data_IF_745623500780
#
_entry.id   IF_745623500780
#
_cell.length_a   1.000
_cell.length_b   1.000
_cell.length_c   1.000
_cell.angle_alpha   90.00
_cell.angle_beta   90.00
_cell.angle_gamma   90.00
#
_symmetry.space_group_name_H-M   'P 1'
#
loop_
_entity.id
_entity.type
_entity.pdbx_description
1 polymer ?
#
# COMPACT_ATOMS: atom_id res chain seq x y z
N UNK A 1 35.85 46.37 -54.75
CA UNK A 1 36.74 44.84 -54.04
C UNK A 1 36.88 45.46 -52.60
N UNK A 2 36.34 45.07 -51.23
CA UNK A 2 36.42 44.79 -50.11
C UNK A 2 35.17 44.30 -48.98
N UNK A 3 34.77 43.43 -48.75
CA UNK A 3 33.84 43.38 -47.71
C UNK A 3 34.50 43.52 -46.25
N UNK A 4 33.64 43.82 -45.22
CA UNK A 4 33.95 43.61 -43.88
C UNK A 4 32.82 44.35 -42.96
N UNK A 5 31.82 44.00 -42.20
CA UNK A 5 31.29 42.41 -41.17
C UNK A 5 30.86 43.20 -40.41
N UNK A 6 29.14 42.17 -40.59
CA UNK A 6 27.97 42.35 -39.53
C UNK A 6 28.38 42.70 -38.02
N UNK A 7 27.70 43.41 -37.24
CA UNK A 7 26.89 43.18 -36.27
C UNK A 7 25.80 43.46 -35.63
N UNK A 8 25.14 42.78 -35.55
CA UNK A 8 23.55 42.52 -34.80
C UNK A 8 23.91 42.67 -33.02
N UNK A 9 23.15 43.46 -32.45
CA UNK A 9 22.05 42.82 -31.66
C UNK A 9 21.16 44.06 -30.80
N UNK A 10 20.01 44.11 -31.44
CA UNK A 10 18.89 43.77 -30.39
C UNK A 10 18.30 44.23 -29.17
N UNK A 11 17.51 45.65 -29.20
CA UNK A 11 16.95 46.64 -28.03
C UNK A 11 15.76 45.57 -27.90
N UNK A 12 14.95 44.69 -27.34
CA UNK A 12 13.51 45.21 -26.58
C UNK A 12 13.55 44.63 -25.00
N UNK A 13 13.62 45.42 -24.38
CA UNK A 13 13.30 45.31 -22.99
C UNK A 13 12.36 45.41 -22.90
N UNK A 14 10.88 45.34 -21.81
CA UNK A 14 10.12 45.06 -21.59
C UNK A 14 9.29 43.37 -22.28
N UNK A 15 8.83 43.04 -20.69
CA UNK A 15 7.98 43.42 -20.36
C UNK A 15 6.94 42.22 -19.14
N UNK A 16 6.82 42.59 -17.37
CA UNK A 16 6.21 41.73 -16.58
C UNK A 16 7.18 40.56 -15.46
N UNK A 17 7.26 41.45 -14.70
CA UNK A 17 7.06 40.88 -13.20
C UNK A 17 5.87 39.81 -12.93
N UNK A 18 5.97 38.84 -12.14
CA UNK A 18 5.32 37.82 -11.64
C UNK A 18 5.54 36.74 -12.05
N UNK A 19 6.55 35.41 -11.74
CA UNK A 19 6.57 34.37 -11.07
C UNK A 19 7.42 34.47 -9.70
N UNK A 20 6.09 34.26 -8.74
CA UNK A 20 6.18 33.72 -7.34
C UNK A 20 7.38 32.24 -7.07
N UNK A 21 8.11 32.04 -6.10
CA UNK A 21 9.05 30.94 -6.17
C UNK A 21 8.05 30.17 -5.56
N UNK A 22 8.07 29.20 -6.60
CA UNK A 22 7.45 27.69 -6.44
C UNK A 22 8.26 26.45 -6.66
N UNK A 23 8.77 26.66 -5.23
CA UNK A 23 9.69 25.08 -4.90
C UNK A 23 8.77 24.38 -4.28
N UNK A 24 7.81 23.74 -4.73
CA UNK A 24 6.58 22.37 -4.56
C UNK A 24 7.49 21.68 -5.83
N UNK A 25 8.60 21.01 -5.06
CA UNK A 25 8.65 19.61 -5.97
C UNK A 25 7.76 18.81 -5.79
N UNK A 26 7.43 18.76 -7.07
CA UNK A 26 6.11 17.52 -7.14
C UNK A 26 6.90 16.22 -6.80
N UNK A 27 6.41 15.77 -5.68
CA UNK A 27 6.55 14.42 -5.06
C UNK A 27 5.98 13.48 -6.11
N UNK A 28 6.88 12.94 -7.03
CA UNK A 28 6.40 11.66 -7.85
C UNK A 28 5.51 10.74 -6.54
N UNK A 29 4.54 10.42 -7.31
CA UNK A 29 3.21 9.38 -6.67
C UNK A 29 4.35 7.71 -6.99
N UNK A 30 4.69 7.30 -5.97
CA UNK A 30 4.74 5.79 -6.10
C UNK A 30 4.03 4.98 -5.76
N UNK A 31 3.81 3.76 -6.56
CA UNK A 31 2.90 2.73 -6.26
C UNK A 31 3.70 1.49 -5.32
N UNK A 32 2.97 0.99 -4.27
CA UNK A 32 3.33 -0.26 -3.57
C UNK A 32 2.15 -0.99 -3.63
N UNK A 33 2.65 -2.27 -3.61
CA UNK A 33 1.63 -3.42 -3.70
C UNK A 33 2.34 -4.80 -2.23
N UNK A 34 0.67 -4.90 -1.53
CA UNK A 34 1.39 -5.86 -0.40
C UNK A 34 0.62 -7.21 -0.59
N UNK A 35 1.63 -7.84 -1.17
CA UNK A 35 1.87 -9.47 -1.19
C UNK A 35 1.59 -10.07 -0.24
N UNK A 36 0.94 -10.84 -0.08
CA UNK A 36 0.73 -12.67 0.99
C UNK A 36 1.34 -14.03 0.44
N UNK A 37 1.94 -14.62 0.91
CA UNK A 37 2.65 -15.87 0.46
C UNK A 37 2.10 -16.82 1.25
N UNK A 38 1.91 -18.22 1.44
CA UNK A 38 1.53 -18.78 2.57
C UNK A 38 1.42 -20.10 2.00
N UNK A 39 2.10 -21.31 2.69
CA UNK A 39 0.94 -22.82 2.04
C UNK A 39 -0.15 -23.31 3.26
N UNK A 40 -0.94 -23.59 2.16
CA UNK A 40 -2.25 -23.90 2.38
C UNK A 40 -2.65 -25.44 2.45
N UNK A 41 -3.43 -26.12 3.35
CA UNK A 41 -3.73 -27.23 3.73
C UNK A 41 -5.58 -27.05 3.72
N UNK A 42 -6.09 -27.57 2.78
CA UNK A 42 -7.60 -27.76 3.28
C UNK A 42 -8.35 -26.28 3.43
N UNK A 43 -7.19 -25.48 2.89
CA UNK A 43 -7.93 -24.10 2.83
C UNK A 43 -7.88 -23.38 1.45
N UNK A 44 -8.61 -22.30 1.89
CA UNK A 44 -8.40 -21.29 -0.34
C UNK A 44 -9.76 -20.20 0.60
N UNK A 45 -9.03 -18.91 -0.29
CA UNK A 45 -10.08 -17.72 -0.35
C UNK A 45 -9.43 -17.28 1.02
N UNK A 46 -8.44 -16.90 1.59
CA UNK A 46 -8.15 -16.23 2.37
C UNK A 46 -8.13 -14.42 2.59
N UNK A 47 -8.52 -13.94 2.78
CA UNK A 47 -8.45 -12.84 2.79
C UNK A 47 -8.94 -12.06 3.80
N UNK A 48 -8.32 -10.85 4.69
CA UNK A 48 -8.70 -9.61 5.31
C UNK A 48 -10.16 -9.24 5.38
N UNK A 49 -10.97 -9.35 6.54
CA UNK A 49 -12.13 -9.07 6.28
C UNK A 49 -12.37 -7.60 6.46
N UNK A 50 -12.84 -6.84 5.17
CA UNK A 50 -12.89 -5.56 5.34
C UNK A 50 -13.73 -5.34 4.34
N UNK A 51 -14.67 -4.34 5.19
CA UNK A 51 -16.27 -4.30 5.15
C UNK A 51 -16.59 -2.70 5.67
N UNK A 52 -17.18 -1.73 4.55
CA UNK A 52 -17.68 -0.72 4.88
C UNK A 52 -18.01 -0.57 6.87
N UNK A 53 -18.40 -1.84 7.15
CA UNK A 53 -19.05 -1.63 8.49
C UNK A 53 -18.32 -2.02 9.54
N UNK A 54 -17.31 -3.16 8.75
CA UNK A 54 -16.03 -3.56 9.34
C UNK A 54 -14.95 -3.25 8.76
N UNK A 55 -14.02 -1.98 8.87
CA UNK A 55 -12.97 -1.92 7.62
C UNK A 55 -11.62 -2.76 8.71
N UNK A 56 -10.90 -2.73 7.34
CA UNK A 56 -9.80 -3.48 8.14
C UNK A 56 -9.01 -2.92 7.97
N UNK A 57 -8.04 -2.45 9.38
CA UNK A 57 -6.67 -1.22 9.34
C UNK A 57 -5.64 -1.86 9.29
N UNK A 58 -5.11 -1.44 8.24
CA UNK A 58 -4.05 -2.19 7.56
C UNK A 58 -2.75 -0.91 8.44
N UNK A 59 -2.01 -1.84 9.10
CA UNK A 59 -0.98 -1.71 9.97
C UNK A 59 0.31 -1.68 9.40
N UNK A 60 0.89 -0.53 9.37
CA UNK A 60 2.39 0.30 9.14
C UNK A 60 3.51 0.46 9.80
N UNK A 61 4.78 0.17 9.83
CA UNK A 61 5.33 1.12 10.00
C UNK A 61 6.12 2.25 8.27
N UNK A 62 6.36 3.16 8.72
CA UNK A 62 6.20 4.02 7.18
C UNK A 62 7.78 4.73 7.94
N UNK A 63 7.99 5.30 6.45
CA UNK A 63 9.04 6.22 6.36
C UNK A 63 8.87 7.80 5.54
N UNK A 64 9.54 8.43 6.18
CA UNK A 64 9.58 9.74 5.46
C UNK A 64 10.01 10.07 4.10
N UNK A 65 9.91 9.84 2.75
CA UNK A 65 10.95 10.28 1.84
C UNK A 65 11.60 11.27 1.85
N UNK A 66 11.42 12.31 2.62
CA UNK A 66 11.81 13.70 2.39
C UNK A 66 13.08 13.61 3.59
N UNK A 67 13.19 13.37 4.48
CA UNK A 67 13.87 13.44 5.95
C UNK A 67 14.69 12.09 6.12
N UNK A 68 13.96 11.17 5.89
CA UNK A 68 14.47 10.06 6.37
C UNK A 68 13.87 9.50 7.51
N UNK A 69 13.28 9.71 8.23
CA UNK A 69 12.79 9.92 9.77
C UNK A 69 11.93 8.15 9.41
N UNK A 70 11.57 7.31 10.46
CA UNK A 70 10.83 7.02 10.41
C UNK A 70 9.53 7.21 11.72
N UNK A 71 8.44 6.78 10.88
CA UNK A 71 7.34 7.30 12.31
C UNK A 71 7.71 6.60 13.45
N UNK A 72 7.58 7.26 14.82
CA UNK A 72 7.19 6.56 16.14
C UNK A 72 6.38 5.94 16.38
N UNK A 73 5.29 5.65 15.66
CA UNK A 73 4.15 4.69 15.94
C UNK A 73 3.90 3.78 14.62
N UNK A 74 3.34 2.50 14.89
CA UNK A 74 2.72 1.54 13.38
C UNK A 74 1.27 2.20 13.18
N UNK A 75 1.07 2.85 11.98
CA UNK A 75 -0.08 3.45 11.67
C UNK A 75 -1.21 2.70 11.00
N UNK A 76 -2.19 2.85 11.34
CA UNK A 76 -3.38 2.53 10.59
C UNK A 76 -4.09 3.23 9.83
N UNK A 77 -4.36 2.62 8.69
CA UNK A 77 -4.93 2.83 7.33
C UNK A 77 -5.78 2.04 7.03
N UNK A 78 -7.00 2.42 6.85
CA UNK A 78 -8.43 1.56 5.75
C UNK A 78 -8.57 2.34 4.53
N UNK A 79 -9.41 1.55 3.90
CA UNK A 79 -9.29 2.12 2.32
C UNK A 79 -10.75 3.02 2.65
N UNK A 80 -11.63 3.04 3.58
CA UNK A 80 -13.04 4.01 3.41
C UNK A 80 -13.21 5.08 4.03
N UNK A 81 -11.50 5.15 4.83
CA UNK A 81 -11.09 7.00 5.38
C UNK A 81 -11.14 7.80 4.28
N UNK A 82 -11.25 9.09 3.94
CA UNK A 82 -11.11 9.97 3.28
C UNK A 82 -10.61 11.27 4.15
N UNK A 83 -9.58 11.88 3.95
CA UNK A 83 -8.46 13.21 4.13
C UNK A 83 -8.58 14.08 3.24
N UNK A 84 -9.19 15.14 3.27
CA UNK A 84 -8.27 16.34 2.81
C UNK A 84 -7.14 16.61 2.37
N UNK A 85 -6.13 17.01 1.31
CA UNK A 85 -4.83 17.33 1.44
C UNK A 85 -4.93 18.74 1.45
N UNK A 86 -3.86 19.00 2.24
CA UNK A 86 -3.83 20.43 1.87
C UNK A 86 -3.08 20.94 0.77
N UNK A 87 -4.23 22.21 0.08
CA UNK A 87 -3.39 22.52 -1.16
C UNK A 87 -3.97 21.83 -2.56
N UNK A 88 -4.58 20.87 -2.49
CA UNK A 88 -5.41 19.71 -3.05
C UNK A 88 -6.68 20.30 -3.59
N UNK A 89 -7.35 19.68 -4.67
CA UNK A 89 -8.62 19.21 -4.17
C UNK A 89 -8.79 17.79 -4.14
N UNK A 90 -8.04 16.86 -4.04
CA UNK A 90 -7.82 15.21 -3.85
C UNK A 90 -8.19 14.91 -2.22
N UNK A 91 -8.40 13.35 -1.98
CA UNK A 91 -8.61 13.05 -0.77
C UNK A 91 -7.87 11.98 -0.93
N UNK A 92 -7.36 11.49 0.72
CA UNK A 92 -6.35 10.15 0.51
C UNK A 92 -7.02 9.18 2.02
N UNK A 93 -7.02 8.11 1.78
CA UNK A 93 -6.78 7.42 3.15
C UNK A 93 -6.20 7.90 4.43
N UNK A 94 -4.66 8.25 4.35
CA UNK A 94 -4.11 9.02 5.16
C UNK A 94 -3.60 9.97 4.71
N UNK A 95 -3.45 11.20 5.68
CA UNK A 95 -2.83 12.22 5.64
C UNK A 95 -1.95 12.68 6.81
N UNK A 96 -0.86 13.27 6.69
CA UNK A 96 -0.10 13.18 7.70
C UNK A 96 1.34 14.45 7.95
N UNK A 97 1.45 14.89 8.48
CA UNK A 97 2.24 15.78 8.43
C UNK A 97 3.84 15.64 9.18
N UNK A 98 4.71 14.97 8.59
CA UNK A 98 6.10 15.12 9.50
C UNK A 98 6.92 15.61 10.54
N UNK A 99 6.38 14.92 11.70
CA UNK A 99 7.45 15.77 12.97
C UNK A 99 8.86 16.45 12.60
N UNK A 100 9.50 15.92 12.06
CA UNK A 100 10.89 16.23 11.80
C UNK A 100 10.70 17.03 10.48
N UNK A 101 10.46 17.40 9.54
CA UNK A 101 10.89 17.99 8.06
C UNK A 101 9.72 19.26 8.05
N UNK A 102 8.58 18.67 8.79
CA UNK A 102 7.06 19.72 8.91
C UNK A 102 6.38 19.20 7.36
N UNK A 103 6.82 18.59 6.44
CA UNK A 103 6.45 18.34 5.33
C UNK A 103 5.00 17.19 5.24
N UNK A 104 3.68 17.83 4.61
CA UNK A 104 2.93 16.95 4.63
C UNK A 104 3.17 15.63 3.45
N UNK A 105 2.50 14.25 3.80
CA UNK A 105 2.28 13.50 3.07
C UNK A 105 1.63 12.45 3.29
N UNK A 106 0.69 11.83 2.04
CA UNK A 106 -0.33 10.99 1.94
C UNK A 106 -0.15 9.88 1.10
N UNK A 107 -1.01 8.97 1.57
CA UNK A 107 -1.17 7.66 1.00
C UNK A 107 -2.87 7.45 0.68
N UNK A 108 -3.46 7.11 -0.11
CA UNK A 108 -4.40 5.95 -0.94
C UNK A 108 -4.39 4.37 -1.18
N UNK A 109 -5.06 3.45 0.01
CA UNK A 109 -4.67 2.82 -0.37
C UNK A 109 -6.26 2.04 -0.78
N UNK A 110 -6.04 0.92 -2.05
CA UNK A 110 -7.47 0.32 -2.19
C UNK A 110 -7.30 -1.23 -2.21
N UNK A 111 -8.31 -1.79 -1.99
CA UNK A 111 -8.11 -3.87 -1.84
C UNK A 111 -8.04 -4.02 -3.49
N UNK A 112 -7.50 -5.41 -3.40
CA UNK A 112 -7.66 -5.94 -4.52
C UNK A 112 -8.73 -6.93 -4.14
N UNK A 113 -9.11 -7.37 -5.31
CA UNK A 113 -10.68 -8.86 -5.54
C UNK A 113 -9.98 -10.30 -5.80
N UNK A 114 -8.20 -10.57 -5.27
CA UNK A 114 -7.65 -11.14 -5.07
C UNK A 114 -7.71 -11.82 -4.02
N UNK A 115 -7.12 -12.77 -3.51
CA UNK A 115 -7.40 -13.81 -2.25
C UNK A 115 -6.43 -15.08 -2.39
N UNK A 116 -5.96 -15.33 -1.07
CA UNK A 116 -4.59 -16.14 -1.24
C UNK A 116 -5.57 -17.61 -0.94
N UNK A 117 -5.13 -18.18 -2.45
CA UNK A 117 -5.65 -19.39 -3.02
C UNK A 117 -4.24 -20.23 -4.07
N UNK A 118 -4.97 -21.46 -3.79
CA UNK A 118 -3.55 -21.96 -4.45
C UNK A 118 -4.12 -22.43 -6.15
N UNK A 119 -3.08 -21.64 -6.79
CA UNK A 119 -3.02 -21.80 -8.31
C UNK A 119 -2.81 -22.47 -9.16
N UNK A 120 -2.55 -22.79 -10.63
CA UNK A 120 -1.18 -22.97 -11.44
C UNK A 120 0.30 -22.52 -11.24
N UNK A 121 -0.24 -21.41 -11.10
CA UNK A 121 1.48 -20.60 -10.52
C UNK A 121 2.13 -20.77 -9.51
N UNK A 122 0.84 -21.42 -8.55
CA UNK A 122 2.12 -21.80 -6.96
C UNK A 122 3.23 -22.40 -7.72
N UNK A 123 4.06 -21.86 -6.72
CA UNK A 123 5.51 -22.65 -6.94
C UNK A 123 5.64 -22.93 -5.48
N UNK A 124 6.26 -23.87 -5.79
CA UNK A 124 6.56 -24.91 -4.53
C UNK A 124 5.50 -25.33 -3.50
N UNK A 125 3.96 -25.34 -3.84
CA UNK A 125 3.08 -25.39 -3.19
C UNK A 125 2.62 -24.22 -2.42
N UNK A 126 3.43 -22.93 -2.30
CA UNK A 126 3.10 -21.40 -1.94
C UNK A 126 2.17 -20.88 -2.93
N UNK A 127 0.84 -20.99 -2.08
CA UNK A 127 0.05 -19.73 -3.11
C UNK A 127 0.25 -18.22 -2.58
N UNK A 128 0.41 -17.17 -3.78
CA UNK A 128 0.28 -15.95 -3.48
C UNK A 128 -0.76 -15.22 -4.25
N UNK A 129 -1.10 -13.97 -3.33
CA UNK A 129 -1.79 -13.46 -4.01
C UNK A 129 -1.56 -11.60 -4.01
N UNK A 130 -1.93 -10.40 -4.29
CA UNK A 130 -1.93 -9.43 -4.22
C UNK A 130 -3.16 -8.75 -3.92
N UNK A 131 -2.97 -8.37 -2.03
CA UNK A 131 -3.59 -7.86 -1.11
C UNK A 131 -4.48 -6.50 -1.02
N UNK A 132 -3.22 -5.81 -1.06
CA UNK A 132 -3.30 -3.97 -1.37
C UNK A 132 -2.53 -3.38 -2.71
N UNK A 133 -3.45 -2.62 -2.99
CA UNK A 133 -2.31 -1.39 -3.75
C UNK A 133 -2.07 -0.39 -2.81
N UNK A 134 -1.48 0.87 -3.06
CA UNK A 134 -0.91 1.80 -2.39
C UNK A 134 -0.27 2.55 -2.85
N UNK A 135 -1.55 4.32 -3.37
CA UNK A 135 -0.49 5.25 -3.90
C UNK A 135 -0.30 6.49 -2.84
N UNK A 136 1.24 6.27 -2.88
CA UNK A 136 2.12 7.50 -1.62
C UNK A 136 2.82 8.68 -2.37
N UNK A 137 2.87 9.34 -1.43
CA UNK A 137 3.07 10.82 -1.77
C UNK A 137 4.07 11.38 -0.66
N UNK A 138 5.32 10.62 -0.61
CA UNK A 138 6.59 11.60 -0.16
C UNK A 138 6.26 10.03 2.05
N UNK A 139 6.15 9.07 1.41
CA UNK A 139 5.80 8.14 2.42
C UNK A 139 6.57 6.57 1.38
N UNK A 140 7.72 6.13 1.91
CA UNK A 140 8.04 4.95 2.01
C UNK A 140 7.52 3.54 3.00
N UNK A 141 6.45 2.74 2.83
CA UNK A 141 6.01 1.75 3.43
C UNK A 141 7.46 0.56 3.86
N UNK A 142 7.84 0.57 5.15
CA UNK A 142 8.19 -0.21 5.03
C UNK A 142 8.44 -1.79 5.70
N UNK A 143 7.40 -2.37 6.55
CA UNK A 143 6.83 -3.62 7.07
C UNK A 143 5.16 -3.66 6.65
N UNK A 144 4.59 -4.56 6.95
CA UNK A 144 3.17 -4.66 7.10
C UNK A 144 3.18 -5.70 8.67
N UNK A 145 2.45 -5.32 9.35
CA UNK A 145 1.61 -6.18 10.77
C UNK A 145 0.16 -6.28 10.46
N UNK A 146 0.20 -8.05 10.45
CA UNK A 146 -0.91 -8.28 9.78
C UNK A 146 -1.62 -8.33 11.19
N UNK A 147 -2.07 -6.81 11.94
CA UNK A 147 -3.21 -6.72 13.02
C UNK A 147 -4.78 -6.81 12.52
N UNK A 148 -5.52 -7.80 12.61
CA UNK A 148 -7.06 -7.87 12.33
C UNK A 148 -7.36 -9.43 11.95
N UNK A 149 -8.68 -9.46 11.74
CA UNK A 149 -9.36 -10.26 11.90
C UNK A 149 -9.24 -10.79 10.30
N UNK A 150 -8.77 -12.47 9.96
CA UNK A 150 -8.66 -12.82 8.37
C UNK A 150 -9.86 -14.11 8.29
N UNK A 151 -10.20 -13.94 6.74
CA UNK A 151 -11.19 -15.11 6.78
C UNK A 151 -10.57 -16.20 5.76
N UNK A 152 -11.19 -17.13 5.44
CA UNK A 152 -10.68 -18.17 4.67
C UNK A 152 -12.18 -19.20 4.60
N UNK A 153 -12.07 -20.08 3.33
CA UNK A 153 -12.88 -21.50 3.44
C UNK A 153 -12.51 -22.85 2.91
N UNK A 154 -12.93 -23.33 3.69
CA UNK A 154 -12.41 -24.80 3.27
C UNK A 154 -12.60 -25.60 2.14
N UNK A 155 -11.94 -25.92 1.51
CA UNK A 155 -11.31 -25.67 0.31
C UNK A 155 -12.31 -27.17 -0.51
N UNK A 156 -12.74 -28.24 0.25
CA UNK A 156 -13.39 -28.93 -0.07
C UNK A 156 -15.05 -29.11 0.27
N UNK A 157 -15.37 -28.10 1.35
CA UNK A 157 -16.75 -27.97 2.29
C UNK A 157 -17.48 -26.84 1.80
N UNK A 158 -16.41 -25.79 1.36
CA UNK A 158 -17.41 -24.63 1.68
C UNK A 158 -17.46 -24.04 3.29
N UNK A 159 -16.76 -24.82 4.32
CA UNK A 159 -16.93 -24.01 5.64
C UNK A 159 -15.84 -22.84 5.35
N UNK A 160 -16.88 -21.90 6.32
CA UNK A 160 -16.33 -20.79 6.43
C UNK A 160 -15.62 -20.39 7.78
N UNK A 161 -13.94 -19.99 8.09
CA UNK A 161 -13.13 -20.00 8.81
C UNK A 161 -13.58 -18.19 8.96
N UNK A 162 -13.76 -17.88 10.40
CA UNK A 162 -14.09 -16.75 10.86
C UNK A 162 -12.56 -16.19 11.91
N UNK A 163 -12.55 -14.77 12.05
CA UNK A 163 -11.38 -14.04 13.28
C UNK A 163 -10.33 -14.97 13.13
N UNK A 164 -9.56 -15.72 11.76
CA UNK A 164 -8.02 -15.88 11.63
C UNK A 164 -7.02 -15.29 12.15
N UNK A 165 -6.17 -15.48 13.10
CA UNK A 165 -5.05 -14.58 13.41
C UNK A 165 -4.13 -15.14 12.74
N UNK A 166 -3.15 -14.05 11.68
CA UNK A 166 -1.99 -14.46 11.27
C UNK A 166 -0.81 -13.62 12.16
N UNK A 167 -0.83 -13.40 13.63
CA UNK A 167 -0.07 -12.33 13.90
C UNK A 167 1.74 -13.45 14.64
N UNK A 168 1.06 -14.79 14.29
CA UNK A 168 2.21 -15.73 14.56
C UNK A 168 2.93 -15.78 13.22
N UNK A 169 2.27 -15.62 11.70
CA UNK A 169 2.18 -16.37 10.63
C UNK A 169 2.09 -17.45 10.71
N UNK A 170 1.16 -18.24 11.19
CA UNK A 170 0.33 -19.89 11.00
C UNK A 170 -0.69 -20.23 11.98
N UNK A 171 -2.11 -20.87 11.33
CA UNK A 171 -3.11 -20.70 11.90
C UNK A 171 -3.73 -22.34 11.64
N UNK A 172 -4.11 -23.09 12.41
CA UNK A 172 -4.37 -24.19 12.28
C UNK A 172 -6.35 -24.36 12.85
N UNK A 173 -6.83 -25.19 12.26
CA UNK A 173 -8.14 -25.73 12.81
C UNK A 173 -8.60 -26.99 11.78
N UNK A 174 -9.70 -27.09 12.39
CA UNK A 174 -10.44 -29.01 12.07
C UNK A 174 -12.02 -28.32 10.85
N UNK A 175 -11.84 -28.75 10.05
CA UNK A 175 -13.37 -28.48 9.05
C UNK A 175 -14.59 -29.59 9.62
N UNK A 176 -15.40 -29.27 10.51
CA UNK A 176 -15.93 -30.28 11.04
C UNK A 176 -16.91 -31.19 10.44
N UNK A 177 -17.02 -30.77 8.58
CA UNK A 177 -17.66 -31.51 8.05
C UNK A 177 -16.91 -32.41 7.26
N UNK A 178 -15.62 -32.27 7.18
CA UNK A 178 -14.88 -33.25 6.41
C UNK A 178 -13.89 -34.15 7.54
N UNK A 179 -14.14 -33.33 8.50
CA UNK A 179 -13.44 -34.10 10.08
C UNK A 179 -11.39 -34.19 9.70
N UNK A 180 -10.91 -33.01 8.74
CA UNK A 180 -10.15 -33.47 8.44
C UNK A 180 -9.30 -31.72 8.99
N UNK A 181 -8.04 -32.14 9.28
CA UNK A 181 -7.28 -30.49 9.46
C UNK A 181 -7.17 -29.47 8.59
N UNK A 182 -7.17 -27.89 8.75
CA UNK A 182 -7.12 -27.07 7.36
C UNK A 182 -6.05 -26.36 8.29
N UNK A 183 -4.92 -25.86 7.27
CA UNK A 183 -3.81 -25.02 7.73
C UNK A 183 -4.04 -23.86 6.87
N UNK A 184 -3.03 -22.76 7.39
CA UNK A 184 -2.20 -21.89 6.94
C UNK A 184 -1.28 -21.28 7.60
N UNK A 185 -0.32 -21.67 6.85
CA UNK A 185 1.37 -21.85 7.45
C UNK A 185 2.59 -21.03 6.68
N UNK A 186 3.54 -20.76 7.23
CA UNK A 186 4.78 -20.19 6.09
C UNK A 186 3.81 -18.62 5.35
N UNK A 187 3.23 -18.06 6.58
CA UNK A 187 2.59 -16.60 6.24
C UNK A 187 3.65 -15.60 6.19
N UNK A 188 4.02 -15.18 4.81
CA UNK A 188 5.09 -14.23 4.83
C UNK A 188 4.57 -12.67 3.81
N UNK A 189 4.44 -11.28 4.21
CA UNK A 189 4.30 -10.34 3.69
C UNK A 189 4.90 -9.72 3.36
N UNK A 190 4.76 -9.36 2.12
CA UNK A 190 6.09 -8.48 0.93
C UNK A 190 5.53 -7.16 0.99
N UNK A 191 5.99 -5.94 1.10
CA UNK A 191 5.71 -5.01 0.31
C UNK A 191 6.49 -4.33 -0.98
N UNK A 192 5.81 -4.32 -2.52
CA UNK A 192 7.10 -4.17 -3.62
C UNK A 192 6.44 -2.93 -4.24
N UNK A 193 7.83 -2.12 -4.72
CA UNK A 193 7.70 -1.32 -5.06
C UNK A 193 6.84 -1.47 -6.53
N UNK A 194 5.73 -0.43 -7.55
CA UNK A 194 5.31 -1.26 -8.68
C UNK A 194 6.07 0.02 -9.72
#
# INVERSE_FOLDING_TARGET
MKKKKKKKYSILLIQNELFINNHHRNIAMVKFLLKVSAELSNATDLEPVDSPEHPYEYTFQIECTKCRTTHDKDIQINQFEKHEISGSRGEASFVFRCKECKHEHSASILRTNEKLSVSEDSVNDKASATILEIDARGIDFLKFIPIGEFSAVGSETGTKFTDIDLSEGEWYDVDEKSNDEVSIVDVNWEISRS
#
